data_IF_563869961585
#
_entry.id   IF_563869961585
#
_cell.length_a   1.000
_cell.length_b   1.000
_cell.length_c   1.000
_cell.angle_alpha   90.00
_cell.angle_beta   90.00
_cell.angle_gamma   90.00
#
_symmetry.space_group_name_H-M   'P 1'
#
loop_
_entity.id
_entity.type
_entity.pdbx_description
1 polymer ?
#
# COMPACT_ATOMS: atom_id res chain seq x y z
N UNK A 1 60.22 22.01 -21.94
CA UNK A 1 60.30 20.45 -21.29
C UNK A 1 60.41 20.66 -19.55
N UNK A 2 58.95 20.40 -18.99
CA UNK A 2 58.11 19.84 -18.71
C UNK A 2 56.84 20.19 -17.81
N UNK A 3 55.38 20.62 -18.37
CA UNK A 3 54.26 20.90 -17.46
C UNK A 3 54.10 20.05 -16.63
N UNK A 4 53.89 19.53 -15.24
CA UNK A 4 53.67 18.65 -14.69
C UNK A 4 51.54 18.92 -13.98
N UNK A 5 51.19 18.14 -15.19
CA UNK A 5 49.58 18.54 -14.56
C UNK A 5 49.23 17.51 -14.11
N UNK A 6 49.23 18.06 -12.59
CA UNK A 6 48.08 16.33 -11.44
C UNK A 6 47.29 16.46 -12.10
N UNK A 7 46.62 15.70 -12.29
CA UNK A 7 45.26 14.95 -12.76
C UNK A 7 44.78 14.45 -11.13
N UNK A 8 44.06 15.40 -10.52
CA UNK A 8 43.09 15.05 -8.91
C UNK A 8 41.87 13.83 -10.17
N UNK A 9 42.06 12.48 -9.99
CA UNK A 9 41.43 11.53 -10.15
C UNK A 9 40.01 11.65 -8.56
N UNK A 10 38.97 12.44 -9.19
CA UNK A 10 38.22 12.12 -8.26
C UNK A 10 37.64 10.74 -8.46
N UNK A 11 37.56 9.77 -7.25
CA UNK A 11 36.81 8.81 -7.10
C UNK A 11 35.20 8.86 -6.82
N UNK A 12 34.87 9.20 -8.22
CA UNK A 12 33.49 8.76 -7.89
C UNK A 12 32.72 7.50 -7.19
N UNK A 13 32.82 7.43 -5.88
CA UNK A 13 32.04 6.30 -5.59
C UNK A 13 30.52 6.20 -5.93
N UNK A 14 30.64 5.24 -7.18
CA UNK A 14 28.99 4.69 -7.20
C UNK A 14 28.13 4.39 -6.01
N UNK A 15 27.30 4.79 -5.58
CA UNK A 15 26.89 4.56 -4.16
C UNK A 15 25.95 3.38 -4.73
N UNK A 16 25.76 2.08 -4.50
CA UNK A 16 25.31 0.64 -4.66
C UNK A 16 24.66 0.87 -3.58
N UNK A 17 23.14 1.63 -3.85
CA UNK A 17 22.09 1.26 -3.18
C UNK A 17 21.83 0.38 -2.71
N UNK A 18 22.23 -0.76 -1.65
CA UNK A 18 22.00 -1.93 -1.53
C UNK A 18 20.31 -1.84 -0.70
N UNK A 19 19.30 -2.43 -1.62
CA UNK A 19 18.14 -2.39 -1.23
C UNK A 19 18.05 -3.39 0.28
N UNK A 20 17.14 -3.09 1.18
CA UNK A 20 16.73 -3.97 1.68
C UNK A 20 15.85 -5.46 1.54
N UNK A 21 17.16 -6.49 1.88
CA UNK A 21 15.54 -7.67 1.44
C UNK A 21 14.42 -8.65 2.01
N UNK A 22 13.05 -8.44 1.67
CA UNK A 22 12.31 -8.92 2.50
C UNK A 22 11.57 -10.46 1.76
N UNK A 23 11.96 -11.34 2.48
CA UNK A 23 11.57 -12.57 2.10
C UNK A 23 10.06 -13.05 2.54
N UNK A 24 9.01 -13.29 1.89
CA UNK A 24 7.52 -13.68 1.64
C UNK A 24 7.21 -15.08 1.75
N UNK A 25 6.44 -15.32 3.00
CA UNK A 25 5.98 -17.07 2.70
C UNK A 25 4.53 -16.88 3.60
N UNK A 26 3.80 -18.10 3.53
CA UNK A 26 2.53 -18.44 3.55
C UNK A 26 2.38 -18.04 5.03
N UNK A 27 2.79 -17.64 5.70
CA UNK A 27 2.67 -17.73 7.28
C UNK A 27 2.57 -16.06 7.70
N UNK A 28 3.80 -15.01 6.72
CA UNK A 28 4.14 -13.89 7.04
C UNK A 28 3.20 -13.00 6.08
N UNK A 29 2.85 -13.22 5.13
CA UNK A 29 2.09 -12.36 4.53
C UNK A 29 0.43 -12.30 3.85
N UNK A 30 0.37 -11.12 4.06
CA UNK A 30 -1.25 -11.01 3.47
C UNK A 30 -1.63 -10.20 2.50
N UNK A 31 -2.03 -10.37 1.19
CA UNK A 31 -1.97 -9.41 0.35
C UNK A 31 -3.39 -8.85 -0.13
N UNK A 32 -3.51 -7.37 -0.06
CA UNK A 32 -4.41 -6.32 -0.83
C UNK A 32 -4.30 -6.30 -2.42
N UNK A 33 -4.88 -6.90 -2.93
CA UNK A 33 -4.76 -6.68 -4.27
C UNK A 33 -5.99 -6.43 -4.77
N UNK A 34 -6.36 -5.31 -5.87
CA UNK A 34 -7.09 -4.94 -6.40
C UNK A 34 -8.10 -3.51 -5.44
N UNK A 35 -9.40 -3.71 -5.98
CA UNK A 35 -10.28 -2.45 -4.87
C UNK A 35 -10.37 -2.58 -3.41
N UNK A 36 -10.56 -2.04 -3.10
CA UNK A 36 -11.12 -1.51 -1.81
C UNK A 36 -12.46 -1.62 -1.73
N UNK A 37 -12.86 -2.43 -0.98
CA UNK A 37 -14.35 -3.37 -0.86
C UNK A 37 -14.60 -3.93 0.44
N UNK A 38 -15.97 -4.15 0.95
CA UNK A 38 -16.32 -5.27 1.68
C UNK A 38 -15.83 -6.59 1.65
N UNK A 39 -15.80 -7.28 0.42
CA UNK A 39 -15.24 -8.24 0.36
C UNK A 39 -13.90 -8.47 0.82
N UNK A 40 -12.95 -7.44 0.16
CA UNK A 40 -11.53 -7.43 0.13
C UNK A 40 -11.29 -6.98 1.61
N UNK A 41 -11.95 -6.19 2.25
CA UNK A 41 -12.08 -6.11 4.08
C UNK A 41 -12.27 -7.88 4.81
N UNK A 42 -13.55 -8.21 4.11
CA UNK A 42 -13.58 -9.37 4.84
C UNK A 42 -12.50 -10.84 4.67
N UNK A 43 -12.07 -10.60 3.45
CA UNK A 43 -10.96 -11.79 2.88
C UNK A 43 -9.73 -11.49 3.86
N UNK A 44 -9.21 -10.13 3.81
CA UNK A 44 -8.05 -9.54 5.09
C UNK A 44 -8.23 -10.15 6.48
N UNK A 45 -9.66 -9.67 6.94
CA UNK A 45 -10.02 -10.21 8.83
C UNK A 45 -9.64 -11.20 8.40
N UNK A 46 -10.24 -12.49 7.48
CA UNK A 46 -10.21 -14.11 7.45
C UNK A 46 -9.19 -14.11 8.16
N UNK A 47 -8.44 -13.61 6.90
CA UNK A 47 -7.20 -14.43 6.82
C UNK A 47 -6.00 -13.90 7.84
N UNK A 48 -6.25 -12.68 8.41
CA UNK A 48 -5.24 -12.47 9.42
C UNK A 48 -6.24 -13.04 10.41
N UNK A 49 -7.59 -13.20 10.88
CA UNK A 49 -7.57 -14.44 12.02
C UNK A 49 -7.37 -15.72 12.52
N UNK A 50 -6.92 -16.20 11.39
CA UNK A 50 -6.29 -17.55 11.03
C UNK A 50 -4.85 -17.63 10.99
N UNK A 51 -4.25 -16.49 11.22
CA UNK A 51 -2.63 -16.66 11.65
C UNK A 51 -3.24 -16.81 13.47
N UNK A 52 -2.21 -18.19 12.95
CA UNK A 52 -1.73 -18.16 15.15
C UNK A 52 -0.82 -17.54 15.46
N UNK A 53 0.08 -16.60 14.96
CA UNK A 53 0.71 -15.52 15.47
C UNK A 53 0.11 -14.26 14.15
N UNK A 54 0.37 -13.58 15.17
CA UNK A 54 -0.12 -11.98 14.48
C UNK A 54 1.44 -10.86 14.47
N UNK A 55 2.22 -11.44 14.56
CA UNK A 55 3.53 -10.70 14.97
C UNK A 55 4.07 -11.10 13.59
N UNK A 56 5.33 -9.80 13.24
CA UNK A 56 5.98 -9.88 12.07
C UNK A 56 5.53 -9.63 10.95
N UNK A 57 3.96 -9.55 10.36
CA UNK A 57 3.43 -10.11 9.45
C UNK A 57 3.30 -8.93 8.64
N UNK A 58 3.55 -8.74 7.21
CA UNK A 58 3.67 -7.97 6.12
C UNK A 58 1.95 -7.88 5.33
N UNK A 59 1.97 -7.07 5.31
CA UNK A 59 0.71 -6.57 4.52
C UNK A 59 1.17 -5.97 2.69
N UNK A 60 1.07 -6.50 1.61
CA UNK A 60 1.50 -6.57 0.54
C UNK A 60 0.35 -5.49 0.32
N UNK A 61 0.69 -4.39 -0.46
CA UNK A 61 -0.19 -3.33 -1.24
C UNK A 61 0.18 -3.64 -2.47
N UNK A 62 -1.14 -3.70 -3.51
CA UNK A 62 -1.43 -4.09 -4.72
C UNK A 62 -2.77 -3.14 -5.39
N UNK A 63 -3.41 -2.07 -4.90
CA UNK A 63 -4.39 -1.23 -4.92
C UNK A 63 -4.68 0.05 -5.38
N UNK A 64 -5.60 0.35 -5.76
CA UNK A 64 -5.59 1.71 -6.26
C UNK A 64 -6.40 2.02 -5.46
N UNK A 65 -6.65 1.82 -4.13
CA UNK A 65 -8.16 2.11 -2.92
C UNK A 65 -9.50 1.46 -3.26
N UNK A 66 -10.17 2.07 -2.67
CA UNK A 66 -11.62 1.85 -2.88
C UNK A 66 -12.48 2.90 -1.56
N UNK A 67 -13.24 2.05 -0.98
CA UNK A 67 -14.32 2.43 0.12
C UNK A 67 -13.49 2.85 1.26
N UNK A 68 -13.90 3.76 1.76
CA UNK A 68 -13.42 4.12 2.94
C UNK A 68 -13.54 3.63 4.57
N UNK A 69 -14.87 3.29 4.23
CA UNK A 69 -15.59 2.72 5.59
C UNK A 69 -14.51 1.08 5.40
N UNK A 70 -14.40 0.29 4.37
CA UNK A 70 -13.97 -1.12 4.41
C UNK A 70 -12.42 -0.77 4.58
N UNK A 71 -11.69 -0.20 3.88
CA UNK A 71 -10.36 0.46 4.69
C UNK A 71 -9.87 0.77 5.93
N UNK A 72 -10.66 1.52 6.65
CA UNK A 72 -11.09 1.81 7.96
C UNK A 72 -10.89 0.29 9.02
N UNK A 73 -11.87 -0.37 8.72
CA UNK A 73 -11.66 -1.63 9.16
C UNK A 73 -10.68 -2.65 8.75
N UNK A 74 -10.03 -2.33 7.79
CA UNK A 74 -8.80 -2.99 7.86
C UNK A 74 -7.35 -2.23 8.31
N UNK A 75 -7.10 -1.23 8.49
CA UNK A 75 -6.62 -0.20 9.01
C UNK A 75 -6.73 -0.27 10.36
N UNK A 76 -7.80 -0.15 11.23
CA UNK A 76 -8.57 -0.48 12.93
C UNK A 76 -6.93 -2.32 13.01
N UNK A 77 -7.32 -3.19 12.53
CA UNK A 77 -6.18 -4.39 12.59
C UNK A 77 -4.91 -4.30 12.74
N UNK A 78 -4.47 -3.27 11.20
CA UNK A 78 -3.20 -2.95 11.22
C UNK A 78 -2.99 -2.34 12.54
N UNK A 79 -3.49 -1.33 12.73
CA UNK A 79 -2.60 -1.09 13.92
C UNK A 79 -2.46 -1.85 15.13
N UNK A 80 -3.68 -2.28 15.73
CA UNK A 80 -4.25 -3.15 16.63
C UNK A 80 -2.63 -4.05 17.12
N UNK A 81 -2.84 -4.78 15.85
CA UNK A 81 -1.42 -5.56 15.51
C UNK A 81 -0.07 -5.27 15.50
N UNK A 82 0.28 -3.79 15.20
CA UNK A 82 1.19 -3.54 14.66
C UNK A 82 2.02 -3.88 13.02
N UNK A 83 1.21 -4.23 12.40
CA UNK A 83 1.23 -4.64 10.88
C UNK A 83 2.27 -3.91 10.17
N UNK A 84 3.12 -4.57 9.54
CA UNK A 84 4.09 -3.77 8.73
C UNK A 84 3.57 -4.04 7.04
N UNK A 85 4.15 -2.67 5.95
CA UNK A 85 3.25 -2.79 4.96
C UNK A 85 4.48 -2.57 3.67
N UNK A 86 4.22 -3.38 2.46
CA UNK A 86 4.80 -3.49 1.14
C UNK A 86 3.91 -2.55 0.24
N UNK A 87 4.20 -1.25 -0.15
CA UNK A 87 3.79 -1.14 -1.10
C UNK A 87 4.55 -1.04 -2.55
N UNK A 88 3.86 -1.57 -3.73
CA UNK A 88 4.22 -1.74 -5.09
C UNK A 88 2.60 -0.71 -5.73
N UNK A 89 1.61 -0.73 -5.07
CA UNK A 89 0.63 0.39 -5.74
C UNK A 89 -0.03 0.64 -4.33
N UNK A 90 -0.11 2.12 -3.98
CA UNK A 90 -0.66 2.01 -2.85
C UNK A 90 -1.88 3.30 -2.94
N UNK A 91 -2.79 3.76 -3.69
CA UNK A 91 -3.57 4.60 -3.98
C UNK A 91 -4.31 5.35 -3.01
N UNK A 92 -5.07 6.31 -3.00
CA UNK A 92 -6.30 6.51 -1.95
C UNK A 92 -6.30 6.36 -0.35
N UNK A 93 -7.48 4.89 -0.62
CA UNK A 93 -7.62 4.45 0.79
C UNK A 93 -6.04 3.54 1.33
N UNK A 94 -5.48 3.07 0.16
CA UNK A 94 -4.53 2.29 0.04
C UNK A 94 -3.22 3.09 1.00
N UNK A 95 -2.94 4.20 0.22
CA UNK A 95 -1.90 5.17 1.20
C UNK A 95 -2.44 5.31 2.76
N UNK A 96 -3.94 5.41 2.77
CA UNK A 96 -4.56 6.00 4.39
C UNK A 96 -3.71 4.48 4.90
N UNK A 97 -3.83 3.29 4.52
CA UNK A 97 -3.61 1.84 5.07
C UNK A 97 -2.15 1.78 5.42
N UNK A 98 -1.24 2.26 4.05
CA UNK A 98 0.41 2.09 4.20
C UNK A 98 0.65 3.29 5.76
N UNK A 99 0.03 4.23 5.96
CA UNK A 99 0.45 5.60 6.91
C UNK A 99 0.26 4.93 8.41
N UNK A 100 -0.65 3.70 8.29
CA UNK A 100 -1.47 3.30 9.78
C UNK A 100 -0.45 2.19 10.15
N UNK A 101 0.74 1.41 8.94
CA UNK A 101 1.52 0.68 9.39
C UNK A 101 2.77 1.00 10.47
N UNK A 102 3.02 -0.16 10.98
CA UNK A 102 4.34 -0.15 11.70
C UNK A 102 5.06 0.02 11.12
N UNK A 103 5.89 -0.25 10.15
CA UNK A 103 6.96 -0.16 9.26
C UNK A 103 6.42 0.30 7.68
N UNK A 104 6.52 0.80 6.95
CA UNK A 104 6.09 1.51 5.37
C UNK A 104 7.45 1.08 4.34
N UNK A 105 7.27 -0.14 4.16
CA UNK A 105 7.87 -0.34 2.90
C UNK A 105 7.46 0.06 1.61
N UNK A 106 7.93 0.47 0.78
CA UNK A 106 7.78 0.58 -0.90
C UNK A 106 9.33 -0.21 -1.90
N UNK A 107 8.33 -1.24 -3.09
CA UNK A 107 9.00 -1.23 -3.65
C UNK A 107 9.46 -0.18 -4.58
N UNK A 108 11.12 -0.38 -5.40
CA UNK A 108 11.90 0.57 -6.20
C UNK A 108 11.07 1.36 -7.20
N UNK A 109 9.70 0.68 -7.76
CA UNK A 109 9.35 1.49 -8.54
C UNK A 109 8.08 1.19 -8.05
N UNK A 110 7.84 1.33 -6.65
CA UNK A 110 6.03 1.26 -6.58
C UNK A 110 5.64 3.12 -6.12
N UNK A 111 4.17 2.94 -6.01
CA UNK A 111 3.76 4.12 -6.64
C UNK A 111 2.98 4.01 -5.63
N UNK A 112 2.30 5.46 -5.16
CA UNK A 112 1.45 5.70 -3.75
C UNK A 112 0.92 7.09 -4.52
N UNK A 113 -0.30 7.45 -4.34
CA UNK A 113 -1.06 8.50 -4.73
C UNK A 113 -2.17 9.00 -3.14
N UNK A 114 -2.05 10.06 -3.18
CA UNK A 114 -3.46 10.41 -2.05
C UNK A 114 -4.03 11.68 -2.78
N UNK A 115 -5.57 11.29 -2.26
CA UNK A 115 -5.91 12.59 -2.68
C UNK A 115 -7.15 12.85 -1.56
N UNK A 116 -8.53 13.77 -1.91
CA UNK A 116 -9.08 14.04 -0.98
C UNK A 116 -10.72 12.89 -1.48
N UNK A 117 -11.09 12.99 -0.18
CA UNK A 117 -12.55 12.23 -0.28
C UNK A 117 -13.64 12.61 -1.19
N UNK A 118 -13.79 11.63 -2.67
CA UNK A 118 -14.92 11.55 -3.46
C UNK A 118 -16.31 10.94 -3.01
N UNK A 119 -17.48 11.80 -2.58
CA UNK A 119 -18.93 11.28 -2.69
C UNK A 119 -19.97 11.82 -3.56
N UNK A 120 -21.01 11.17 -3.73
CA UNK A 120 -21.61 11.68 -4.37
C UNK A 120 -23.18 11.51 -3.26
N UNK A 121 -23.98 12.71 -3.40
CA UNK A 121 -25.14 12.58 -2.31
C UNK A 121 -26.34 13.04 -3.08
N UNK A 122 -27.95 12.48 -3.09
CA UNK A 122 -29.18 13.27 -3.56
C UNK A 122 -30.22 13.09 -2.37
N UNK A 123 -30.53 13.83 -1.65
CA UNK A 123 -31.28 13.62 -0.38
C UNK A 123 -32.23 14.82 -0.24
N UNK A 124 -32.72 15.21 0.94
CA UNK A 124 -33.41 15.95 1.08
C UNK A 124 -32.19 17.22 2.24
N UNK A 125 -32.30 18.43 1.56
CA UNK A 125 -31.32 19.37 2.35
C UNK A 125 -30.77 18.95 3.28
N UNK A 126 -31.46 18.53 4.55
CA UNK A 126 -31.00 18.69 6.15
C UNK A 126 -30.20 17.32 5.93
N UNK A 127 -30.87 16.32 5.58
CA UNK A 127 -30.01 14.87 5.61
C UNK A 127 -28.51 15.23 4.30
N UNK A 128 -28.40 16.27 3.26
CA UNK A 128 -26.68 16.05 2.80
C UNK A 128 -26.37 17.10 3.71
N UNK A 129 -26.82 18.54 4.35
CA UNK A 129 -25.95 18.81 5.56
C UNK A 129 -25.55 18.13 6.61
N UNK A 130 -26.00 16.70 7.13
CA UNK A 130 -25.54 15.83 8.34
C UNK A 130 -24.73 15.31 7.68
N UNK A 131 -24.93 14.49 5.88
CA UNK A 131 -23.50 13.52 5.94
C UNK A 131 -22.67 14.12 5.49
N UNK A 132 -22.65 15.46 5.13
CA UNK A 132 -21.48 16.33 4.73
C UNK A 132 -20.81 16.35 6.16
N UNK A 133 -21.05 17.19 7.56
CA UNK A 133 -20.73 17.25 8.07
C UNK A 133 -19.47 15.95 9.10
N UNK A 134 -20.66 14.23 8.61
CA UNK A 134 -19.76 13.49 8.65
C UNK A 134 -18.56 13.31 7.78
N UNK A 135 -18.73 13.07 6.70
CA UNK A 135 -17.48 13.03 5.68
C UNK A 135 -16.57 14.56 6.42
N UNK A 136 -16.97 15.61 6.42
CA UNK A 136 -15.17 16.01 7.15
C UNK A 136 -15.17 15.54 8.41
N UNK A 137 -15.59 15.14 9.61
CA UNK A 137 -15.29 14.11 10.46
C UNK A 137 -14.40 13.14 10.27
N UNK A 138 -14.79 12.24 9.33
CA UNK A 138 -13.62 10.94 8.61
C UNK A 138 -12.60 11.92 7.91
N UNK A 139 -12.80 12.82 7.38
CA UNK A 139 -11.60 13.08 6.61
C UNK A 139 -10.86 14.09 7.29
N UNK A 140 -11.10 14.67 8.34
CA UNK A 140 -10.08 15.56 9.68
C UNK A 140 -9.44 14.02 10.15
N UNK A 141 -9.99 12.65 10.55
CA UNK A 141 -9.42 11.86 11.66
C UNK A 141 -8.67 11.76 10.80
N UNK A 142 -8.64 10.72 9.15
CA UNK A 142 -7.96 10.61 7.91
C UNK A 142 -6.60 11.46 7.88
N UNK A 143 -6.75 12.61 7.55
CA UNK A 143 -5.77 14.34 8.26
C UNK A 143 -5.21 14.00 8.70
N UNK A 144 -5.81 14.18 9.88
CA UNK A 144 -4.54 14.06 11.76
C UNK A 144 -3.58 12.64 10.98
N UNK A 145 -4.27 11.82 10.81
CA UNK A 145 -3.30 9.99 10.98
C UNK A 145 -2.37 10.37 10.01
N UNK A 146 -2.36 11.06 8.70
CA UNK A 146 -1.53 10.78 7.99
C UNK A 146 -0.36 12.06 8.16
N UNK A 147 -0.99 13.13 8.26
CA UNK A 147 0.15 14.52 8.43
C UNK A 147 0.77 14.20 9.50
N UNK A 148 0.38 13.64 10.81
CA UNK A 148 0.93 13.24 12.17
C UNK A 148 2.30 12.75 12.25
N UNK A 149 1.85 11.57 11.38
CA UNK A 149 2.75 10.09 10.79
C UNK A 149 3.56 10.71 9.39
N UNK A 150 3.99 11.50 8.66
CA UNK A 150 4.39 11.87 7.62
C UNK A 150 5.06 12.89 8.00
N UNK A 151 4.99 13.97 9.34
CA UNK A 151 5.54 15.03 10.11
C UNK A 151 5.34 16.44 9.86
N UNK A 152 4.55 16.81 8.76
CA UNK A 152 3.55 18.25 7.99
C UNK A 152 2.44 18.30 8.70
N UNK A 153 2.98 20.05 8.84
CA UNK A 153 1.05 20.77 9.16
C UNK A 153 -0.16 19.63 8.27
N UNK A 154 -1.10 20.03 9.42
CA UNK A 154 -2.31 19.87 8.58
C UNK A 154 -3.12 20.01 7.62
N UNK A 155 -2.79 21.93 7.77
CA UNK A 155 -3.09 22.26 6.63
C UNK A 155 -2.21 22.17 5.15
N UNK A 156 -0.57 22.03 5.51
CA UNK A 156 -0.11 21.74 4.25
C UNK A 156 -0.06 20.09 3.31
N UNK A 157 -0.70 19.38 4.38
CA UNK A 157 -1.24 17.75 3.90
C UNK A 157 -2.49 18.00 3.25
N UNK A 158 -3.14 18.66 3.71
CA UNK A 158 -4.77 18.65 2.95
C UNK A 158 -4.53 19.64 1.97
N UNK A 159 -3.52 20.63 1.55
CA UNK A 159 -2.86 21.27 -0.02
C UNK A 159 -2.64 20.30 -1.04
N UNK A 160 -1.65 19.76 -0.36
CA UNK A 160 -0.98 18.72 -1.13
C UNK A 160 -2.24 17.72 -1.78
N UNK A 161 -3.13 17.33 -0.51
CA UNK A 161 -3.97 16.06 -1.29
C UNK A 161 -5.39 16.71 -1.51
N UNK A 162 -5.52 17.99 -1.81
CA UNK A 162 -6.84 18.50 -2.70
C UNK A 162 -7.09 18.23 -3.89
N UNK A 163 -6.09 17.69 -4.55
CA UNK A 163 -6.51 16.79 -6.22
C UNK A 163 -5.35 15.73 -6.10
N UNK A 164 -4.74 15.23 -6.83
CA UNK A 164 -3.65 14.17 -6.48
C UNK A 164 -2.35 14.55 -6.29
N UNK A 165 -1.89 13.54 -5.26
CA UNK A 165 -0.09 13.92 -4.87
C UNK A 165 0.30 12.59 -5.42
N UNK A 166 1.05 12.53 -6.47
CA UNK A 166 1.23 11.41 -6.64
C UNK A 166 3.07 11.43 -6.32
N UNK A 167 3.64 9.84 -5.81
CA UNK A 167 5.01 9.86 -5.43
C UNK A 167 5.20 8.54 -5.83
N UNK A 168 6.77 8.26 -6.14
CA UNK A 168 7.12 6.94 -6.83
C UNK A 168 8.24 6.72 -6.18
N UNK A 169 8.65 5.28 -5.63
CA UNK A 169 9.78 4.87 -4.93
C UNK A 169 11.03 5.81 -4.05
N UNK A 170 11.52 6.82 -4.44
CA UNK A 170 13.01 7.52 -3.73
C UNK A 170 11.97 8.94 -3.23
N UNK A 171 10.65 9.23 -3.95
CA UNK A 171 10.22 10.38 -3.77
C UNK A 171 9.33 10.06 -2.57
N UNK A 172 9.02 9.38 -2.40
CA UNK A 172 7.87 8.54 -1.47
C UNK A 172 8.78 8.85 0.34
N UNK A 173 10.20 8.02 0.01
CA UNK A 173 11.37 8.23 1.40
C UNK A 173 11.23 9.72 1.53
N UNK A 174 11.72 10.35 0.48
CA UNK A 174 12.64 11.76 0.50
C UNK A 174 10.90 12.81 0.85
N UNK A 175 9.55 12.27 0.84
CA UNK A 175 8.39 12.99 1.38
C UNK A 175 7.82 12.35 2.43
N UNK A 176 8.79 11.48 3.53
CA UNK A 176 8.49 10.69 4.78
C UNK A 176 7.07 9.59 4.88
N UNK A 177 6.15 9.42 2.93
CA UNK A 177 5.68 8.78 3.05
C UNK A 177 5.65 7.26 2.82
N UNK A 178 6.91 7.31 3.07
CA UNK A 178 8.04 5.61 3.23
C UNK A 178 8.70 5.59 4.57
N UNK A 179 9.24 4.34 4.99
CA UNK A 179 10.51 4.61 5.25
C UNK A 179 11.91 3.99 4.79
N UNK A 180 11.85 2.83 3.71
CA UNK A 180 12.60 2.34 3.04
C UNK A 180 12.31 1.83 1.40
N UNK A 181 13.24 1.47 0.63
CA UNK A 181 13.17 0.94 -0.70
C UNK A 181 13.25 -0.59 -0.12
N UNK A 182 12.86 -1.77 -0.39
CA UNK A 182 12.64 -3.12 -0.48
C UNK A 182 13.28 -3.61 -1.85
N UNK A 183 14.01 -4.54 -1.72
CA UNK A 183 13.60 -5.26 -2.85
C UNK A 183 13.10 -7.06 -1.86
N UNK A 184 11.85 -7.61 -2.77
CA UNK A 184 10.96 -8.44 -1.96
C UNK A 184 10.99 -9.94 -2.46
N UNK A 185 11.02 -11.13 -1.98
CA UNK A 185 10.70 -12.01 -2.45
C UNK A 185 10.17 -13.18 -1.81
N UNK A 186 9.19 -14.31 -2.84
CA UNK A 186 8.52 -15.22 -2.20
C UNK A 186 9.42 -16.54 -2.05
N UNK A 187 9.23 -17.17 -0.85
CA UNK A 187 9.68 -18.43 -1.40
C UNK A 187 8.88 -19.31 -1.87
N UNK A 188 9.61 -20.54 -2.28
CA UNK A 188 9.01 -21.42 -3.58
C UNK A 188 7.57 -21.97 -2.89
N UNK A 189 7.20 -22.21 -1.49
CA UNK A 189 6.25 -22.61 -1.26
C UNK A 189 5.10 -21.53 -1.64
N UNK A 190 5.07 -20.50 -1.02
CA UNK A 190 4.15 -19.48 -1.53
C UNK A 190 4.21 -18.88 -2.86
N UNK A 191 5.10 -19.38 -3.99
CA UNK A 191 5.23 -19.00 -5.11
C UNK A 191 4.46 -20.48 -6.18
N UNK A 192 4.20 -21.23 -5.55
CA UNK A 192 3.59 -22.75 -6.15
C UNK A 192 2.11 -23.11 -5.38
N UNK A 193 1.77 -21.96 -4.29
CA UNK A 193 0.30 -22.60 -3.90
C UNK A 193 -0.62 -21.73 -5.03
N UNK A 194 -1.73 -21.98 -5.21
CA UNK A 194 -2.41 -21.25 -6.11
C UNK A 194 -3.65 -21.19 -5.61
N UNK A 195 -4.36 -19.58 -5.99
CA UNK A 195 -5.31 -19.26 -5.81
C UNK A 195 -6.28 -19.18 -7.05
N UNK A 196 -7.82 -19.87 -6.98
CA UNK A 196 -8.79 -20.22 -8.27
C UNK A 196 -9.56 -18.52 -8.07
N UNK A 197 -9.84 -18.36 -9.38
CA UNK A 197 -11.19 -17.48 -9.05
C UNK A 197 -11.77 -17.71 -10.55
N UNK A 198 -13.40 -17.59 -9.99
CA UNK A 198 -14.23 -18.25 -11.03
C UNK A 198 -14.66 -17.08 -12.09
N UNK A 199 -14.59 -16.93 -13.37
CA UNK A 199 -15.08 -16.02 -13.86
C UNK A 199 -15.92 -16.25 -15.25
N UNK A 200 -17.50 -16.66 -15.33
CA UNK A 200 -18.07 -16.85 -15.82
C UNK A 200 -17.75 -18.41 -16.33
N UNK A 201 -17.73 -18.45 -18.03
CA UNK A 201 -16.91 -20.05 -18.56
C UNK A 201 -15.33 -20.30 -18.36
N UNK A 202 -14.79 -19.21 -17.88
CA UNK A 202 -13.24 -20.04 -17.32
C UNK A 202 -12.84 -19.83 -15.62
N UNK A 203 -11.87 -20.37 -15.36
CA UNK A 203 -11.34 -20.07 -13.98
C UNK A 203 -9.85 -19.99 -14.52
N UNK A 204 -9.47 -18.70 -13.46
CA UNK A 204 -8.09 -17.98 -13.19
C UNK A 204 -7.55 -18.54 -12.57
N UNK A 205 -6.17 -18.73 -12.93
CA UNK A 205 -5.30 -19.55 -10.97
C UNK A 205 -4.38 -18.62 -11.47
N UNK A 206 -4.31 -18.24 -10.12
CA UNK A 206 -3.20 -17.28 -9.71
C UNK A 206 -2.18 -17.62 -8.41
N UNK A 207 -1.29 -16.99 -8.76
CA UNK A 207 0.15 -17.93 -7.17
C UNK A 207 -0.75 -16.64 -6.50
N UNK A 208 -0.39 -17.67 -5.16
CA UNK A 208 -0.77 -16.90 -4.00
C UNK A 208 1.04 -15.38 -3.66
N UNK A 209 2.07 -15.83 -4.70
CA UNK A 209 2.75 -14.86 -4.58
C UNK A 209 2.14 -13.75 -4.80
N UNK A 210 2.91 -12.40 -4.20
CA UNK A 210 2.16 -10.68 -4.45
C UNK A 210 2.96 -10.38 -5.56
N UNK A 211 4.13 -11.09 -6.00
CA UNK A 211 5.01 -10.61 -6.86
C UNK A 211 4.90 -10.86 -8.34
N UNK A 212 3.71 -11.86 -8.50
CA UNK A 212 3.25 -12.61 -9.71
C UNK A 212 1.77 -11.68 -10.20
N UNK A 213 2.14 -11.09 -11.10
CA UNK A 213 0.66 -10.07 -11.15
C UNK A 213 -0.69 -10.48 -11.86
N UNK A 214 -0.27 -11.86 -12.75
CA UNK A 214 -1.59 -11.85 -13.54
C UNK A 214 -1.89 -13.67 -13.24
N UNK A 215 -2.48 -14.07 -14.02
CA UNK A 215 -3.45 -15.24 -13.93
C UNK A 215 -1.82 -16.06 -14.48
N UNK A 216 -1.61 -17.30 -13.84
CA UNK A 216 -0.52 -18.54 -14.35
C UNK A 216 -1.67 -19.65 -14.90
N UNK A 217 -2.11 -19.44 -14.84
CA UNK A 217 -3.25 -20.58 -15.80
C UNK A 217 -4.81 -19.61 -15.48
N UNK A 218 -5.15 -20.32 -17.32
CA UNK A 218 -6.58 -20.40 -17.11
C UNK A 218 -7.41 -21.34 -17.96
N UNK A 219 -7.82 -22.13 -16.92
CA UNK A 219 -8.64 -23.70 -17.37
C UNK A 219 -10.60 -22.86 -17.47
N UNK A 220 -10.76 -22.96 -18.91
CA UNK A 220 -12.30 -23.60 -18.90
C UNK A 220 -13.06 -24.86 -18.06
N UNK A 221 -14.16 -24.14 -17.89
CA UNK A 221 -15.32 -25.06 -17.37
C UNK A 221 -15.54 -26.01 -18.03
N UNK A 222 -15.74 -27.16 -17.97
CA UNK A 222 -16.87 -28.19 -18.84
C UNK A 222 -17.98 -28.15 -18.62
#
# INVERSE_FOLDING_TARGET
MMLLLLFLFSLWTTNVYTHYPIYLNSSNVITIKDAIDDETATSFLHKLNMLNNKKDIYVYLDTPGGSVESGNKILMEIQKYNLSCIADRAYSMGFVILQGCQNRYITNYGRLMQHQISYAIKNEKGKIDSYSKFIDQVENELVILQADRIHIPHDEFRLKTMNEWWMVGKYAIDNNCADKIVDVFCDTTLTNTNITEEYGPVNFVYSACPLIPGPVDVIPKK
#
